data_IF_304030990395
#
_entry.id   IF_304030990395
#
_cell.length_a   1.000
_cell.length_b   1.000
_cell.length_c   1.000
_cell.angle_alpha   90.00
_cell.angle_beta   90.00
_cell.angle_gamma   90.00
#
_symmetry.space_group_name_H-M   'P 1'
#
loop_
_entity.id
_entity.type
_entity.pdbx_description
1 polymer ?
#
# COMPACT_ATOMS: atom_id res chain seq x y z
N UNK A 1 5.14 -7.38 11.15
CA UNK A 1 5.58 -7.24 9.65
C UNK A 1 5.69 -7.90 8.57
N UNK A 2 5.78 -9.08 8.38
CA UNK A 2 6.08 -9.21 6.93
C UNK A 2 5.10 -9.61 6.12
N UNK A 3 3.62 -9.15 6.30
CA UNK A 3 2.35 -8.86 5.50
C UNK A 3 2.29 -7.85 5.29
N UNK A 4 2.75 -6.54 6.01
CA UNK A 4 2.33 -5.33 6.07
C UNK A 4 3.05 -4.25 4.91
N UNK A 5 4.61 -5.22 4.69
CA UNK A 5 5.15 -4.49 3.41
C UNK A 5 4.84 -4.65 2.10
N UNK A 6 4.05 -6.14 1.74
CA UNK A 6 4.37 -5.92 0.50
C UNK A 6 2.59 -5.64 0.21
N UNK A 7 1.45 -5.66 0.93
CA UNK A 7 0.93 -4.97 1.19
C UNK A 7 0.47 -3.50 0.84
N UNK A 8 1.28 -2.82 1.63
CA UNK A 8 1.36 -1.16 1.14
C UNK A 8 1.90 -1.24 -0.35
N UNK A 9 2.83 -1.79 -0.44
CA UNK A 9 3.31 -1.55 -1.62
C UNK A 9 2.59 -1.77 -2.95
N UNK A 10 1.67 -2.62 -2.86
CA UNK A 10 0.68 -2.93 -3.93
C UNK A 10 0.02 -1.88 -4.08
N UNK A 11 -0.40 -1.60 -2.70
CA UNK A 11 -1.86 -0.55 -2.60
C UNK A 11 -1.05 0.84 -2.70
N UNK A 12 -0.10 1.27 -2.66
CA UNK A 12 0.94 2.46 -2.90
C UNK A 12 0.76 2.39 -4.77
N UNK A 13 0.98 1.31 -5.43
CA UNK A 13 0.74 0.89 -6.61
C UNK A 13 -0.14 1.19 -7.53
N UNK A 14 -1.56 0.81 -6.70
CA UNK A 14 -2.69 1.41 -7.27
C UNK A 14 -2.85 2.82 -7.04
N UNK A 15 -2.19 3.48 -5.98
CA UNK A 15 -3.09 4.98 -5.67
C UNK A 15 -1.86 5.58 -6.30
N UNK A 16 -0.46 5.65 -6.36
CA UNK A 16 0.22 6.63 -7.31
C UNK A 16 0.88 6.49 -7.83
N UNK A 17 0.50 7.80 -9.31
CA UNK A 17 0.99 7.12 -10.75
C UNK A 17 2.67 7.16 -10.53
N UNK A 18 3.69 6.76 -11.73
CA UNK A 18 5.00 6.27 -11.61
C UNK A 18 5.70 7.37 -11.24
N UNK A 19 5.41 8.48 -11.48
CA UNK A 19 6.08 10.38 -11.25
C UNK A 19 6.57 10.75 -10.38
N UNK A 20 5.10 10.02 -8.91
CA UNK A 20 5.29 10.41 -8.03
C UNK A 20 5.31 9.75 -6.72
N UNK A 21 5.18 7.86 -7.56
CA UNK A 21 5.53 6.76 -6.38
C UNK A 21 6.55 6.80 -5.59
N UNK A 22 7.68 7.50 -5.72
CA UNK A 22 9.14 7.51 -4.71
C UNK A 22 8.56 8.14 -4.02
N UNK A 23 8.11 9.33 -4.45
CA UNK A 23 8.23 10.70 -3.14
C UNK A 23 6.75 9.74 -1.97
N UNK A 24 5.84 9.13 -2.51
CA UNK A 24 4.37 8.55 -1.09
C UNK A 24 5.50 7.45 -0.44
N UNK A 25 6.23 6.49 -0.95
CA UNK A 25 6.56 5.80 -0.58
C UNK A 25 7.60 6.37 0.73
N UNK A 26 8.71 7.45 0.48
CA UNK A 26 9.11 8.40 1.39
C UNK A 26 8.86 8.93 2.55
N UNK A 27 7.55 8.90 2.05
CA UNK A 27 6.91 9.82 3.33
C UNK A 27 6.14 8.56 4.43
N UNK A 28 5.66 7.40 3.74
CA UNK A 28 5.75 6.54 4.27
C UNK A 28 6.49 5.79 5.03
N UNK A 29 8.18 5.87 4.53
CA UNK A 29 9.13 5.22 5.33
C UNK A 29 9.28 6.47 6.57
N UNK A 30 9.12 7.75 6.63
CA UNK A 30 9.49 8.96 7.38
C UNK A 30 8.55 8.06 8.41
N UNK A 31 6.89 8.42 7.90
CA UNK A 31 6.33 7.99 9.15
C UNK A 31 6.33 6.55 10.03
N UNK A 32 6.90 5.62 9.60
CA UNK A 32 7.25 4.63 9.80
C UNK A 32 8.21 4.57 10.84
N UNK A 33 9.34 5.27 10.74
CA UNK A 33 10.30 5.69 11.59
C UNK A 33 10.05 6.49 12.52
N UNK A 34 9.13 7.74 12.13
CA UNK A 34 8.91 8.54 13.56
C UNK A 34 7.89 7.70 14.14
N UNK A 35 7.12 6.91 14.15
CA UNK A 35 6.53 5.64 14.73
C UNK A 35 6.89 4.76 15.73
N UNK A 36 8.14 4.32 15.27
CA UNK A 36 8.82 4.06 15.72
C UNK A 36 9.61 4.61 17.00
N UNK A 37 9.94 5.44 16.75
CA UNK A 37 10.59 6.39 17.84
C UNK A 37 9.61 6.88 19.02
N UNK A 38 8.14 7.15 18.88
CA UNK A 38 7.27 7.72 19.26
C UNK A 38 7.03 6.25 20.16
N UNK A 39 7.17 4.81 19.36
CA UNK A 39 6.78 3.66 20.41
C UNK A 39 8.03 3.23 21.57
N UNK A 40 9.16 3.98 20.80
CA UNK A 40 10.41 3.35 22.06
C UNK A 40 10.49 4.53 23.07
N UNK A 41 9.96 5.81 23.37
CA UNK A 41 9.84 6.59 23.91
C UNK A 41 8.71 6.47 24.96
N UNK A 42 7.98 6.26 24.38
CA UNK A 42 6.30 5.42 25.00
C UNK A 42 7.32 4.39 26.08
N UNK A 43 7.78 3.33 25.60
CA UNK A 43 7.95 2.24 26.32
C UNK A 43 9.33 2.70 27.49
N UNK A 44 9.87 4.08 26.99
CA UNK A 44 11.07 3.74 27.92
C UNK A 44 10.39 5.10 29.12
N UNK A 45 9.31 5.54 28.49
CA UNK A 45 9.26 6.28 29.69
C UNK A 45 7.84 5.57 30.90
N UNK A 46 6.54 5.26 30.67
CA UNK A 46 5.34 4.45 31.02
C UNK A 46 5.72 3.02 31.60
N UNK A 47 6.69 2.36 30.36
CA UNK A 47 7.34 0.88 31.31
C UNK A 47 7.93 0.70 32.68
N UNK A 48 8.92 1.90 33.02
CA UNK A 48 9.27 1.84 34.69
C UNK A 48 7.86 1.89 35.20
N UNK A 49 7.58 3.52 34.93
CA UNK A 49 6.10 3.86 35.95
C UNK A 49 5.20 2.89 36.28
N UNK A 50 4.46 2.37 34.98
CA UNK A 50 3.25 1.97 35.07
C UNK A 50 3.49 0.57 34.94
N UNK A 51 4.31 -0.31 34.37
CA UNK A 51 4.77 -1.91 34.31
C UNK A 51 4.67 -1.78 32.74
N UNK A 52 4.96 -2.63 32.31
CA UNK A 52 5.46 -3.36 30.85
C UNK A 52 3.98 -3.22 29.84
N UNK A 53 3.02 -3.52 30.66
CA UNK A 53 1.98 -3.92 30.16
C UNK A 53 0.68 -2.58 29.47
N UNK A 54 1.58 -1.59 30.19
CA UNK A 54 0.50 -0.23 29.52
C UNK A 54 1.00 0.23 28.07
N UNK A 55 2.17 0.36 28.13
CA UNK A 55 2.52 1.06 26.63
C UNK A 55 1.86 -0.21 25.52
N UNK A 56 1.31 -1.28 25.23
CA UNK A 56 1.01 -1.78 24.62
C UNK A 56 -0.18 -1.72 24.54
N UNK A 57 -1.49 -1.42 25.38
CA UNK A 57 -2.52 -0.69 25.73
C UNK A 57 -2.67 0.57 24.75
N UNK A 58 -1.65 1.42 25.12
CA UNK A 58 -1.18 2.91 24.27
C UNK A 58 -1.20 2.62 22.88
N UNK A 59 -0.68 1.43 22.52
CA UNK A 59 -0.41 1.90 21.23
C UNK A 59 -1.68 1.01 20.44
N UNK A 60 -2.07 0.20 21.49
CA UNK A 60 -3.12 -0.33 20.49
C UNK A 60 -4.47 0.55 20.20
N UNK A 61 -4.52 1.68 20.89
CA UNK A 61 -5.47 2.56 21.05
C UNK A 61 -5.72 3.50 19.35
N UNK A 62 -4.37 4.02 18.64
CA UNK A 62 -4.66 4.62 17.46
C UNK A 62 -4.02 3.66 16.83
N UNK A 63 -3.33 2.14 17.04
CA UNK A 63 -4.01 1.27 15.37
C UNK A 63 -5.31 1.02 15.11
N UNK A 64 -6.64 0.58 16.60
CA UNK A 64 -7.41 0.39 16.38
C UNK A 64 -7.81 1.85 15.71
N UNK A 65 -7.86 2.91 15.89
CA UNK A 65 -8.32 3.72 15.51
C UNK A 65 -8.36 3.93 13.66
N UNK A 66 -6.89 3.79 13.59
CA UNK A 66 -6.15 3.72 12.17
C UNK A 66 -7.17 2.55 11.45
N UNK A 67 -7.28 1.30 12.14
CA UNK A 67 -7.99 0.63 11.22
C UNK A 67 -9.63 0.72 10.95
N UNK A 68 -10.19 1.52 12.05
CA UNK A 68 -11.44 1.84 11.65
C UNK A 68 -11.39 2.75 10.94
N UNK A 69 -10.47 3.73 10.38
CA UNK A 69 -10.30 4.71 9.27
C UNK A 69 -10.67 4.12 7.89
N UNK A 70 -9.57 3.20 7.87
CA UNK A 70 -9.26 2.64 6.63
C UNK A 70 -10.01 1.46 6.22
N UNK A 71 -11.28 0.91 7.34
CA UNK A 71 -12.48 -0.04 6.49
C UNK A 71 -13.17 1.44 6.57
N UNK A 72 -13.68 2.75 6.70
CA UNK A 72 -14.32 3.31 6.05
C UNK A 72 -14.06 4.07 4.45
N UNK A 73 -12.59 3.24 4.29
CA UNK A 73 -12.02 3.97 2.89
C UNK A 73 -12.54 2.93 2.13
N UNK A 74 -13.08 3.36 0.72
CA UNK A 74 -13.17 2.49 -0.61
C UNK A 74 -12.12 1.84 -1.05
N UNK A 75 -11.89 0.70 -1.42
CA UNK A 75 -10.40 0.25 -2.09
C UNK A 75 -10.64 1.00 -3.50
N UNK A 76 -9.43 1.37 -3.62
CA UNK A 76 -9.05 2.33 -5.20
C UNK A 76 -9.61 1.12 -6.00
N UNK A 77 -9.56 1.30 -7.17
CA UNK A 77 -9.57 0.25 -8.34
C UNK A 77 -8.37 -0.28 -8.80
N UNK A 78 -8.26 -1.48 -8.62
CA UNK A 78 -6.66 -2.00 -9.15
C UNK A 78 -6.31 -1.40 -10.11
N UNK A 79 -5.06 -1.23 -10.42
CA UNK A 79 -4.81 -0.55 -12.08
C UNK A 79 -5.09 0.73 -12.41
N UNK A 80 -5.91 1.47 -11.89
CA UNK A 80 -6.42 2.91 -12.49
C UNK A 80 -6.19 3.73 -12.54
N UNK A 81 -4.24 3.85 -12.05
CA UNK A 81 -3.35 4.66 -12.37
C UNK A 81 -2.17 4.26 -13.10
N UNK A 82 -2.39 2.77 -13.31
CA UNK A 82 -0.96 2.48 -14.84
C UNK A 82 -1.43 3.24 -16.07
N UNK A 83 -0.82 4.07 -16.41
CA UNK A 83 -0.86 4.63 -17.68
C UNK A 83 -0.94 3.77 -19.07
N UNK A 84 -0.21 2.62 -19.34
CA UNK A 84 -1.05 1.63 -20.18
C UNK A 84 -2.23 0.97 -19.80
N UNK A 85 -2.78 0.90 -18.93
CA UNK A 85 -3.92 0.54 -18.65
C UNK A 85 -5.21 1.81 -18.97
N UNK A 86 -5.01 2.77 -18.63
CA UNK A 86 -5.84 4.26 -18.97
C UNK A 86 -5.99 4.51 -20.39
N UNK A 87 -5.25 4.39 -21.47
CA UNK A 87 -5.66 4.32 -22.63
C UNK A 87 -6.50 3.29 -23.31
N UNK A 88 -6.23 2.10 -22.61
CA UNK A 88 -6.94 0.82 -22.67
C UNK A 88 -8.89 1.18 -22.00
N UNK A 89 -8.68 2.02 -20.72
CA UNK A 89 -9.63 2.14 -20.65
C UNK A 89 -10.53 3.44 -21.41
N UNK A 90 -9.64 3.67 -21.69
CA UNK A 90 -10.61 5.47 -22.72
C UNK A 90 -11.17 4.42 -23.74
N UNK A 91 -10.57 3.56 -24.30
CA UNK A 91 -11.37 2.05 -25.94
C UNK A 91 -12.58 1.84 -25.30
N UNK A 92 -12.02 1.52 -24.12
CA UNK A 92 -14.06 0.65 -23.94
C UNK A 92 -14.24 1.39 -23.74
N UNK A 93 -14.39 2.91 -22.82
CA UNK A 93 -14.99 4.07 -22.81
C UNK A 93 -16.35 4.33 -24.22
N UNK A 94 -15.31 4.45 -24.99
CA UNK A 94 -15.58 4.70 -26.49
C UNK A 94 -16.78 3.36 -27.14
N UNK A 95 -15.95 2.44 -26.91
CA UNK A 95 -16.43 1.10 -27.69
C UNK A 95 -17.90 0.61 -26.77
N UNK A 96 -18.25 1.01 -25.56
CA UNK A 96 -19.19 0.64 -24.90
C UNK A 96 -19.17 -1.09 -24.43
N UNK A 97 -18.37 -1.36 -24.43
CA UNK A 97 -17.92 -2.72 -24.20
C UNK A 97 -17.13 -2.72 -22.70
N UNK A 98 -17.55 -3.43 -21.83
CA UNK A 98 -16.97 -3.49 -20.06
C UNK A 98 -15.60 -3.58 -20.34
N UNK A 99 -14.41 -3.27 -19.87
CA UNK A 99 -13.10 -3.76 -20.02
C UNK A 99 -12.85 -4.66 -18.82
N UNK A 100 -12.72 -6.23 -19.20
CA UNK A 100 -12.45 -7.31 -18.59
C UNK A 100 -11.18 -7.22 -18.72
N UNK A 101 -10.50 -6.83 -17.75
CA UNK A 101 -8.49 -7.39 -17.62
C UNK A 101 -8.28 -9.13 -17.38
N UNK A 102 -8.60 -9.43 -18.78
CA UNK A 102 -8.27 -10.99 -18.89
C UNK A 102 -6.28 -11.18 -19.53
N UNK A 103 -5.70 -11.15 -18.61
CA UNK A 103 -4.30 -11.66 -19.02
C UNK A 103 -4.70 -13.71 -19.38
N UNK A 104 -4.36 -13.65 -19.92
CA UNK A 104 -3.46 -14.89 -20.28
C UNK A 104 -2.12 -15.41 -20.24
N UNK A 105 -1.52 -15.71 -19.43
CA UNK A 105 0.00 -16.67 -19.36
C UNK A 105 0.19 -17.35 -20.50
N UNK A 106 0.57 -16.92 -21.96
CA UNK A 106 0.76 -17.12 -22.77
C UNK A 106 2.09 -17.68 -23.07
N UNK A 107 2.74 -18.81 -23.61
CA UNK A 107 3.57 -19.35 -23.31
C UNK A 107 4.91 -18.21 -24.33
N UNK A 108 4.72 -17.35 -25.14
CA UNK A 108 5.24 -16.91 -26.14
C UNK A 108 5.86 -15.10 -24.72
N UNK A 109 4.45 -14.70 -24.11
CA UNK A 109 5.07 -13.74 -23.46
C UNK A 109 5.89 -14.43 -22.11
N UNK A 110 5.72 -15.26 -21.67
CA UNK A 110 7.02 -16.27 -20.73
C UNK A 110 8.73 -16.25 -21.77
N UNK A 111 8.60 -16.72 -22.92
CA UNK A 111 9.55 -16.86 -23.70
C UNK A 111 10.61 -14.85 -23.53
N UNK A 112 9.90 -13.93 -23.51
CA UNK A 112 9.86 -12.69 -23.54
C UNK A 112 10.66 -11.82 -22.53
N UNK A 113 10.00 -12.42 -21.39
CA UNK A 113 10.68 -11.99 -20.17
C UNK A 113 12.11 -12.25 -19.97
N UNK A 114 12.48 -13.93 -20.24
CA UNK A 114 13.57 -14.46 -20.37
C UNK A 114 14.31 -13.86 -21.51
N UNK A 115 13.56 -12.56 -22.51
CA UNK A 115 14.80 -12.00 -23.28
C UNK A 115 15.45 -10.55 -22.85
N UNK A 116 14.89 -10.11 -21.63
CA UNK A 116 15.09 -8.72 -21.39
C UNK A 116 16.15 -8.77 -20.48
N UNK A 117 17.60 -8.20 -20.86
CA UNK A 117 18.82 -8.50 -20.59
C UNK A 117 18.95 -7.35 -18.83
#
# INVERSE_FOLDING_TARGET
>A
VGALTPLTSSLAGDQFPTSTRSIGFAIWAVLAGVGTLVGQIMAGLVGPVYGWRVPFVLAALPALGSAFLVMQTLEPERGSKEEALQAVYQSSLESGDPYVYKQTMTWTKVRQVFSIP
#
